data_IF_823835470088
#
_entry.id   IF_823835470088
#
_cell.length_a   1.000
_cell.length_b   1.000
_cell.length_c   1.000
_cell.angle_alpha   90.00
_cell.angle_beta   90.00
_cell.angle_gamma   90.00
#
_symmetry.space_group_name_H-M   'P 1'
#
loop_
_entity.id
_entity.type
_entity.pdbx_description
1 polymer ?
#
# COMPACT_ATOMS: atom_id res chain seq x y z
N UNK A 1 17.57 0.56 3.83
CA UNK A 1 17.05 -0.92 4.52
C UNK A 1 15.95 -1.18 3.76
N UNK A 2 15.00 -0.55 3.22
CA UNK A 2 14.09 -1.07 2.57
C UNK A 2 14.69 -1.61 1.32
N UNK A 3 15.09 -0.69 0.28
CA UNK A 3 15.92 -1.19 -0.95
C UNK A 3 16.50 -2.25 -1.00
N UNK A 4 17.54 -2.17 0.21
CA UNK A 4 18.38 -3.56 0.23
C UNK A 4 17.84 -4.51 0.43
N UNK A 5 16.92 -4.71 1.31
CA UNK A 5 15.95 -6.43 1.35
C UNK A 5 15.25 -6.74 0.33
N UNK A 6 14.76 -5.11 0.08
CA UNK A 6 14.21 -6.14 -1.58
C UNK A 6 15.21 -6.76 -2.34
N UNK A 7 16.53 -5.92 -2.48
CA UNK A 7 17.40 -6.75 -3.27
C UNK A 7 17.91 -7.75 -3.05
N UNK A 8 18.25 -8.36 -1.46
CA UNK A 8 18.73 -9.30 -1.12
C UNK A 8 18.04 -10.44 -0.84
N UNK A 9 16.70 -10.03 -0.80
CA UNK A 9 15.25 -11.32 -0.08
C UNK A 9 15.35 -11.56 -1.75
N UNK A 10 14.10 -10.94 -2.51
CA UNK A 10 13.83 -11.31 -3.91
C UNK A 10 14.80 -11.26 -5.11
N UNK A 11 15.96 -10.82 -4.82
CA UNK A 11 17.23 -11.16 -6.43
C UNK A 11 16.21 -10.68 -7.38
N UNK A 12 16.06 -9.29 -7.60
CA UNK A 12 15.30 -9.42 -8.89
C UNK A 12 15.76 -8.78 -9.86
N UNK A 13 15.56 -9.38 -11.09
CA UNK A 13 16.79 -8.86 -12.30
C UNK A 13 16.38 -6.96 -12.58
N UNK A 14 15.74 -6.00 -11.93
CA UNK A 14 15.73 -4.92 -11.73
C UNK A 14 14.63 -3.98 -10.43
N UNK A 15 15.66 -2.98 -10.21
CA UNK A 15 14.94 -2.25 -9.10
C UNK A 15 14.46 -0.85 -9.83
N UNK A 16 13.05 -0.63 -10.50
CA UNK A 16 13.16 0.36 -10.51
C UNK A 16 12.69 1.45 -9.75
N UNK A 17 13.19 2.57 -9.37
CA UNK A 17 12.82 4.24 -8.35
C UNK A 17 12.39 4.79 -9.31
N UNK A 18 10.90 5.15 -8.86
CA UNK A 18 10.43 6.07 -9.31
C UNK A 18 10.49 7.53 -8.86
N UNK A 19 10.93 8.42 -9.23
CA UNK A 19 11.28 9.52 -7.92
C UNK A 19 10.69 11.04 -9.36
N UNK A 20 10.67 12.40 -9.08
CA UNK A 20 10.08 13.20 -9.24
C UNK A 20 11.77 14.54 -9.24
N UNK A 21 11.91 14.34 -7.96
CA UNK A 21 13.28 14.96 -7.22
C UNK A 21 14.07 13.82 -6.85
N UNK A 22 15.79 14.29 -7.21
CA UNK A 22 16.63 13.04 -6.73
C UNK A 22 16.79 13.31 -5.21
N UNK A 23 16.93 12.06 -5.02
CA UNK A 23 17.22 11.93 -3.10
C UNK A 23 18.66 12.25 -2.67
N UNK A 24 18.96 13.12 -2.26
CA UNK A 24 20.40 13.01 -2.03
C UNK A 24 20.81 12.80 -0.36
N UNK A 25 22.41 12.71 -0.13
CA UNK A 25 22.69 12.06 1.36
C UNK A 25 23.46 10.67 0.93
N UNK A 26 24.22 10.81 1.93
CA UNK A 26 25.00 9.24 2.49
C UNK A 26 24.15 7.72 1.89
N UNK A 27 23.03 7.80 2.90
CA UNK A 27 22.17 6.89 2.48
C UNK A 27 21.30 6.43 0.85
N UNK A 28 21.56 7.60 0.05
CA UNK A 28 21.31 7.60 -0.85
C UNK A 28 22.35 7.34 -1.90
N UNK A 29 23.64 7.07 -2.19
CA UNK A 29 24.56 7.19 -2.69
C UNK A 29 25.11 5.57 -2.20
N UNK A 30 24.60 4.54 -1.29
CA UNK A 30 24.81 3.55 -0.76
C UNK A 30 23.49 3.26 -1.92
N UNK A 31 22.16 3.44 -2.17
CA UNK A 31 21.40 2.65 -2.57
C UNK A 31 21.15 2.60 -3.85
N UNK A 32 21.71 3.96 -4.47
CA UNK A 32 21.77 4.27 -6.25
C UNK A 32 22.03 3.08 -6.50
N UNK A 33 23.50 2.68 -6.40
CA UNK A 33 23.83 1.58 -7.35
C UNK A 33 22.76 0.33 -7.89
N UNK A 34 21.94 0.13 -6.86
CA UNK A 34 20.83 -0.99 -7.06
C UNK A 34 19.94 -1.32 -7.76
N UNK A 35 20.07 0.55 -8.44
CA UNK A 35 18.72 1.12 -8.40
C UNK A 35 18.69 1.22 -10.19
N UNK A 36 17.44 0.99 -11.10
CA UNK A 36 17.32 1.34 -12.19
C UNK A 36 16.61 2.78 -12.03
N UNK A 37 17.05 4.12 -12.08
CA UNK A 37 16.60 5.31 -11.93
C UNK A 37 15.53 5.77 -13.17
N UNK A 38 14.27 6.32 -12.87
CA UNK A 38 13.31 6.56 -13.81
C UNK A 38 12.59 7.47 -12.91
N UNK A 39 12.51 8.91 -13.62
CA UNK A 39 12.32 10.04 -13.59
C UNK A 39 11.44 10.06 -13.93
N UNK A 40 10.25 10.75 -13.53
CA UNK A 40 8.66 10.44 -13.46
C UNK A 40 8.27 12.15 -13.16
N UNK A 41 7.59 12.78 -13.93
CA UNK A 41 6.50 14.11 -13.50
C UNK A 41 5.15 13.39 -12.87
N UNK A 42 5.28 13.75 -11.23
CA UNK A 42 3.99 13.82 -10.18
C UNK A 42 2.55 14.02 -11.23
N UNK A 43 1.75 13.38 -11.30
CA UNK A 43 0.29 13.60 -12.09
C UNK A 43 -0.07 14.89 -10.90
N UNK A 44 -0.70 15.90 -11.59
CA UNK A 44 -1.50 17.42 -10.92
C UNK A 44 -3.20 16.25 -11.32
N UNK A 45 -3.28 15.79 -11.71
CA UNK A 45 -4.58 15.47 -12.23
C UNK A 45 -4.68 13.78 -13.06
N UNK A 46 -6.20 13.19 -12.41
CA UNK A 46 -6.04 12.14 -13.62
C UNK A 46 -7.49 11.75 -13.26
N UNK A 47 -8.06 11.69 -14.58
CA UNK A 47 -9.25 11.37 -15.31
C UNK A 47 -10.43 12.14 -14.72
N UNK A 48 -9.78 13.63 -14.65
CA UNK A 48 -10.06 15.19 -14.81
C UNK A 48 -10.70 15.10 -13.36
N UNK A 49 -9.85 14.57 -12.15
CA UNK A 49 -9.90 14.66 -10.97
C UNK A 49 -8.23 15.29 -10.45
N UNK A 50 -8.29 16.55 -9.99
CA UNK A 50 -7.08 17.13 -9.11
C UNK A 50 -6.31 15.86 -8.55
N UNK A 51 -5.23 16.52 -8.11
CA UNK A 51 -4.51 15.09 -7.04
C UNK A 51 -3.64 16.24 -6.22
N UNK A 52 -4.27 17.04 -5.30
CA UNK A 52 -3.58 17.81 -4.33
C UNK A 52 -2.06 17.43 -4.00
N UNK A 53 -2.48 16.33 -2.90
CA UNK A 53 -1.50 15.72 -2.08
C UNK A 53 -0.62 14.78 -2.59
N UNK A 54 0.40 14.51 -2.12
CA UNK A 54 2.18 13.86 -2.91
C UNK A 54 1.55 12.01 -2.66
N UNK A 55 0.94 11.89 -1.47
CA UNK A 55 0.73 10.40 -1.71
C UNK A 55 -0.56 9.99 -2.93
N UNK A 56 -1.25 10.94 -3.21
CA UNK A 56 -2.48 10.61 -3.98
C UNK A 56 -1.77 10.40 -5.27
N UNK A 57 -1.13 11.37 -5.83
CA UNK A 57 -0.30 11.38 -7.04
C UNK A 57 0.51 9.97 -6.80
N UNK A 58 1.66 9.36 -5.73
CA UNK A 58 1.89 8.19 -5.68
C UNK A 58 1.46 7.05 -5.79
N UNK A 59 -0.08 7.04 -5.43
CA UNK A 59 -0.94 6.23 -5.33
C UNK A 59 -1.84 5.71 -7.05
N UNK A 60 -1.34 6.77 -7.83
CA UNK A 60 -1.88 7.37 -8.73
C UNK A 60 -0.40 6.44 -10.12
N UNK A 61 0.62 6.57 -10.03
CA UNK A 61 1.42 6.55 -10.22
C UNK A 61 2.28 4.60 -10.12
N UNK A 62 1.95 4.27 -8.87
CA UNK A 62 1.86 3.17 -8.59
C UNK A 62 1.31 2.26 -9.53
N UNK A 63 -0.15 2.78 -9.49
CA UNK A 63 -1.09 1.54 -10.04
C UNK A 63 -1.01 1.68 -12.13
N UNK A 64 -0.31 2.71 -12.18
CA UNK A 64 -0.31 3.26 -14.04
C UNK A 64 1.26 2.04 -14.07
N UNK A 65 2.29 2.53 -13.58
CA UNK A 65 3.59 1.53 -13.50
C UNK A 65 3.27 -0.03 -13.61
N UNK A 66 2.30 -0.45 -12.42
CA UNK A 66 2.17 -1.85 -12.38
C UNK A 66 1.03 -2.14 -13.52
N UNK A 67 -0.06 -1.49 -14.57
CA UNK A 67 -0.86 -1.21 -15.42
C UNK A 67 0.39 -1.52 -16.49
N UNK A 68 1.10 -0.88 -16.64
CA UNK A 68 2.03 -0.97 -17.93
C UNK A 68 3.52 -1.72 -17.44
N UNK A 69 3.79 -2.08 -16.62
CA UNK A 69 4.85 -3.41 -16.83
C UNK A 69 4.72 -4.30 -15.93
N UNK A 70 3.80 -4.66 -15.05
CA UNK A 70 3.64 -5.33 -14.26
C UNK A 70 4.62 -5.72 -13.20
N UNK A 71 4.70 -6.21 -12.37
CA UNK A 71 5.74 -6.83 -11.56
C UNK A 71 5.40 -6.23 -9.51
N UNK A 72 6.39 -5.75 -9.11
CA UNK A 72 6.00 -5.78 -7.90
C UNK A 72 6.32 -4.40 -7.40
N UNK A 73 5.49 -3.73 -6.63
CA UNK A 73 5.54 -2.30 -5.75
C UNK A 73 6.14 -2.29 -4.60
N UNK A 74 6.51 -1.38 -4.20
CA UNK A 74 6.82 -1.82 -3.00
C UNK A 74 7.05 -0.47 -1.94
N UNK A 75 6.58 0.03 -1.25
CA UNK A 75 6.86 1.69 -0.66
C UNK A 75 8.32 1.56 0.02
N UNK A 76 8.83 2.91 0.47
CA UNK A 76 10.21 2.90 0.95
C UNK A 76 9.96 2.59 2.27
N UNK A 77 9.01 2.36 2.93
CA UNK A 77 9.08 1.79 4.20
C UNK A 77 8.73 0.82 4.67
N UNK A 78 8.77 -0.47 3.26
CA UNK A 78 8.51 -1.89 3.44
C UNK A 78 10.57 -2.48 3.31
N UNK A 79 9.70 -3.17 4.43
CA UNK A 79 11.39 -4.51 4.82
C UNK A 79 10.66 -5.51 4.32
N UNK A 80 11.41 -6.15 2.89
CA UNK A 80 11.20 -7.49 2.83
C UNK A 80 11.61 -8.47 3.58
N UNK A 81 11.21 -9.18 4.31
CA UNK A 81 11.56 -10.39 5.09
C UNK A 81 11.82 -11.93 4.71
N UNK A 82 10.91 -12.41 3.76
CA UNK A 82 10.92 -13.38 2.60
C UNK A 82 10.61 -12.77 1.03
N UNK A 83 11.07 -14.05 0.24
CA UNK A 83 11.00 -14.05 -1.35
C UNK A 83 9.54 -14.11 -1.63
N UNK A 84 8.93 -12.93 -2.48
CA UNK A 84 7.48 -12.59 -3.32
C UNK A 84 7.71 -13.78 -4.66
N UNK A 85 8.69 -14.32 -5.06
CA UNK A 85 8.95 -14.69 -6.39
C UNK A 85 7.72 -15.85 -6.12
N UNK A 86 7.13 -17.19 -5.20
CA UNK A 86 6.14 -17.56 -5.11
C UNK A 86 4.87 -17.48 -5.60
N UNK A 87 4.58 -15.90 -5.40
CA UNK A 87 3.22 -15.47 -5.50
C UNK A 87 3.06 -14.93 -6.99
N UNK A 88 4.30 -14.49 -7.88
CA UNK A 88 3.96 -14.00 -9.22
C UNK A 88 2.85 -14.20 -10.14
N UNK A 89 2.91 -16.03 -9.72
CA UNK A 89 1.85 -16.76 -10.83
C UNK A 89 0.48 -16.37 -10.64
N UNK A 90 -0.60 -15.46 -9.72
CA UNK A 90 -1.47 -14.50 -9.57
C UNK A 90 -1.74 -12.94 -10.27
N UNK A 91 -2.91 -12.87 -10.95
CA UNK A 91 -2.62 -11.88 -11.74
C UNK A 91 -3.02 -10.57 -10.95
N UNK A 92 -3.25 -10.66 -9.64
CA UNK A 92 -2.95 -9.23 -8.91
C UNK A 92 -3.23 -9.86 -7.32
N UNK A 93 -2.09 -8.93 -6.44
CA UNK A 93 -2.03 -9.63 -4.93
C UNK A 93 -1.92 -8.18 -4.00
N UNK A 94 -2.75 -8.42 -3.30
CA UNK A 94 -2.60 -7.15 -2.23
C UNK A 94 -2.95 -8.01 -0.55
N UNK A 95 -2.44 -6.99 0.19
CA UNK A 95 -2.59 -7.56 1.65
C UNK A 95 -3.80 -7.06 2.05
N UNK A 96 -4.58 -7.74 3.47
CA UNK A 96 -5.31 -6.90 4.81
C UNK A 96 -4.61 -5.59 5.04
N UNK A 97 -5.44 -4.66 5.14
CA UNK A 97 -5.02 -3.90 6.01
C UNK A 97 -6.03 -3.90 7.91
N UNK A 98 -5.00 -3.95 8.76
CA UNK A 98 -6.14 -4.21 10.16
C UNK A 98 -6.83 -2.54 10.44
N UNK A 99 -7.67 -2.61 11.18
CA UNK A 99 -8.03 -1.40 12.09
C UNK A 99 -6.84 -0.53 12.79
N UNK A 100 -6.05 0.33 13.04
CA UNK A 100 -5.50 0.39 13.93
C UNK A 100 -5.88 0.23 15.81
N UNK A 101 -5.53 -0.75 16.73
CA UNK A 101 -6.15 -0.40 17.71
C UNK A 101 -6.33 0.89 18.58
N UNK A 102 -7.10 0.97 19.17
CA UNK A 102 -7.80 1.99 20.09
C UNK A 102 -6.81 2.19 21.63
N UNK A 103 -6.29 2.93 21.30
CA UNK A 103 -5.15 3.23 22.24
C UNK A 103 -5.93 4.04 23.42
N UNK A 104 -6.40 4.09 24.55
CA UNK A 104 -6.82 4.85 25.28
C UNK A 104 -5.73 6.05 25.86
N UNK A 105 -6.58 7.31 25.75
CA UNK A 105 -5.00 8.38 26.49
C UNK A 105 -5.17 8.66 27.75
N UNK A 106 -6.48 8.22 28.22
CA UNK A 106 -6.65 8.22 29.89
C UNK A 106 -7.35 7.38 30.57
N UNK A 107 -7.37 7.16 31.48
CA UNK A 107 -8.11 5.72 32.88
C UNK A 107 -9.08 5.94 31.89
N UNK A 108 -10.25 7.11 32.00
CA UNK A 108 -11.78 6.42 32.11
C UNK A 108 -11.90 6.08 30.56
N UNK A 109 -11.06 6.35 29.82
CA UNK A 109 -11.16 5.62 28.06
C UNK A 109 -10.79 4.07 28.55
N UNK A 110 -9.73 3.86 29.00
CA UNK A 110 -9.23 2.47 29.54
C UNK A 110 -10.66 1.43 29.78
N UNK A 111 -11.49 2.14 31.09
CA UNK A 111 -12.27 1.74 31.36
C UNK A 111 -13.54 1.33 30.49
N UNK A 112 -13.69 2.64 29.64
CA UNK A 112 -14.68 2.02 28.41
C UNK A 112 -14.07 1.17 27.64
N UNK A 113 -13.22 1.37 27.29
CA UNK A 113 -12.68 0.46 26.65
C UNK A 113 -12.53 -1.30 26.96
N UNK A 114 -11.99 -1.41 28.28
CA UNK A 114 -12.17 -2.75 28.89
C UNK A 114 -13.45 -2.82 28.97
N UNK A 115 -14.55 -2.33 29.25
CA UNK A 115 -15.78 -2.80 29.58
C UNK A 115 -16.51 -3.00 27.60
N UNK A 116 -16.26 -2.38 26.52
CA UNK A 116 -16.50 -2.71 25.51
C UNK A 116 -16.11 -3.83 25.00
N UNK A 117 -14.39 -3.99 25.18
CA UNK A 117 -14.21 -5.36 24.85
C UNK A 117 -14.60 -6.64 25.24
N UNK A 118 -14.71 -6.43 26.54
CA UNK A 118 -14.99 -7.45 27.68
C UNK A 118 -16.66 -8.22 27.13
N UNK A 119 -17.56 -6.91 26.65
CA UNK A 119 -18.84 -7.07 25.79
C UNK A 119 -19.19 -7.46 23.98
N UNK A 120 -18.03 -7.82 23.51
CA UNK A 120 -17.92 -7.82 22.24
C UNK A 120 -18.43 -7.12 21.55
N UNK A 121 -18.45 -4.93 22.10
CA UNK A 121 -18.69 -3.91 21.76
C UNK A 121 -17.57 -3.51 20.11
N UNK A 122 -15.89 -4.16 20.75
CA UNK A 122 -14.92 -3.97 20.72
C UNK A 122 -14.29 -5.15 19.95
N UNK A 123 -14.45 -5.52 18.49
CA UNK A 123 -13.37 -7.01 18.13
C UNK A 123 -11.95 -6.40 17.73
N UNK A 124 -11.27 -6.89 17.78
CA UNK A 124 -9.75 -7.14 17.54
C UNK A 124 -9.68 -7.73 16.56
N UNK A 125 -8.87 -7.13 15.21
CA UNK A 125 -8.14 -7.99 14.51
C UNK A 125 -9.35 -7.41 13.44
N UNK A 126 -10.16 -6.53 13.10
CA UNK A 126 -11.20 -6.04 12.07
C UNK A 126 -10.14 -5.65 11.00
N UNK A 127 -10.44 -5.89 10.00
CA UNK A 127 -9.61 -5.27 8.55
C UNK A 127 -10.44 -3.97 8.42
N UNK A 128 -10.01 -3.00 7.86
CA UNK A 128 -10.34 -1.83 8.08
C UNK A 128 -10.27 -1.87 6.32
N UNK A 129 -9.33 -2.63 5.70
CA UNK A 129 -9.29 -2.30 4.20
C UNK A 129 -8.47 -3.13 3.44
N UNK A 130 -7.59 -2.58 2.53
CA UNK A 130 -6.29 -3.26 1.88
C UNK A 130 -5.46 -2.01 1.25
N UNK A 131 -3.60 -2.69 2.08
CA UNK A 131 -2.86 -1.59 1.77
C UNK A 131 -2.30 -1.86 1.20
N UNK A 132 -2.17 -0.90 0.47
CA UNK A 132 -1.39 -0.48 -1.38
C UNK A 132 -0.10 0.00 -1.27
N UNK A 133 1.36 -0.46 0.07
CA UNK A 133 2.30 -0.13 0.50
C UNK A 133 3.08 -1.58 -0.47
N UNK A 134 2.20 -2.59 -0.41
CA UNK A 134 2.99 -3.64 -1.18
C UNK A 134 1.83 -4.08 -2.28
N UNK A 135 2.07 -4.90 -3.86
CA UNK A 135 1.32 -5.12 -4.59
C UNK A 135 2.17 -5.87 -5.49
N UNK A 136 1.48 -6.98 -5.85
CA UNK A 136 2.30 -7.92 -7.00
C UNK A 136 0.91 -7.58 -8.16
N UNK A 137 1.45 -7.54 -9.32
CA UNK A 137 0.81 -7.33 -10.67
C UNK A 137 1.32 -8.00 -12.04
N UNK A 138 0.38 -9.18 -12.65
CA UNK A 138 0.86 -8.94 -13.98
C UNK A 138 0.85 -7.57 -15.05
N UNK A 139 1.13 -7.58 -15.95
CA UNK A 139 1.41 -6.48 -16.81
C UNK A 139 -0.32 -6.01 -17.02
N UNK A 140 -0.71 -4.99 -17.04
CA UNK A 140 -2.55 -4.88 -17.58
C UNK A 140 -3.43 -5.51 -16.91
N UNK A 141 -3.17 -6.57 -15.19
CA UNK A 141 -4.12 -6.43 -14.63
C UNK A 141 -5.57 -6.24 -15.05
N UNK A 142 -6.24 -6.84 -14.91
CA UNK A 142 -7.83 -6.46 -14.86
C UNK A 142 -8.17 -5.95 -13.85
N UNK A 143 -7.94 -6.38 -12.50
CA UNK A 143 -8.18 -5.46 -11.04
C UNK A 143 -7.74 -3.83 -10.98
N UNK A 144 -6.05 -4.02 -11.91
CA UNK A 144 -5.26 -2.19 -11.63
C UNK A 144 -6.19 -2.18 -12.60
N UNK A 145 -6.49 -2.18 -13.53
CA UNK A 145 -7.32 -1.50 -14.57
C UNK A 145 -9.26 -0.78 -14.14
N UNK A 146 -9.72 -1.79 -12.80
CA UNK A 146 -10.99 -1.61 -12.18
C UNK A 146 -10.20 -0.64 -11.45
N UNK A 147 -9.49 -0.93 -10.64
CA UNK A 147 -8.94 0.21 -9.63
C UNK A 147 -8.55 1.33 -10.20
N UNK A 148 -8.10 1.95 -11.34
CA UNK A 148 -7.66 2.71 -12.09
C UNK A 148 -8.96 3.65 -12.25
N UNK A 149 -10.05 2.78 -13.06
CA UNK A 149 -11.36 3.42 -13.58
C UNK A 149 -12.24 4.59 -11.97
N UNK A 150 -11.70 3.75 -10.97
CA UNK A 150 -12.86 4.82 -10.02
C UNK A 150 -12.16 5.85 -9.94
N UNK A 151 -10.85 6.31 -10.22
CA UNK A 151 -10.12 7.86 -10.39
C UNK A 151 -11.37 8.67 -10.93
N UNK A 152 -12.10 8.60 -11.38
CA UNK A 152 -12.87 9.37 -12.19
C UNK A 152 -13.76 9.98 -11.07
N UNK A 153 -13.86 9.09 -9.66
CA UNK A 153 -14.96 9.71 -8.68
C UNK A 153 -13.88 9.95 -7.46
N UNK A 154 -12.90 10.29 -8.07
CA UNK A 154 -11.87 10.68 -6.63
C UNK A 154 -12.06 12.21 -6.27
N UNK A 155 -12.01 12.35 -4.79
CA UNK A 155 -12.50 13.67 -4.57
C UNK A 155 -11.79 14.40 -2.90
N UNK A 156 -10.99 13.56 -2.69
CA UNK A 156 -9.83 14.05 -1.69
C UNK A 156 -8.95 15.32 -2.09
N UNK A 157 -9.18 16.04 -0.96
CA UNK A 157 -8.05 17.65 -1.41
C UNK A 157 -6.61 17.07 -0.35
N UNK A 158 -6.84 16.42 -0.04
CA UNK A 158 -5.62 15.78 1.27
C UNK A 158 -5.79 15.06 2.04
N UNK A 159 -5.23 15.63 3.91
CA UNK A 159 -5.59 14.77 4.16
C UNK A 159 -7.18 15.02 5.30
N UNK A 160 -8.15 15.07 4.06
CA UNK A 160 -9.29 15.02 4.68
C UNK A 160 -10.55 13.41 4.88
N UNK A 161 -11.30 13.46 4.68
CA UNK A 161 -12.55 12.38 5.53
C UNK A 161 -12.40 11.29 4.53
N UNK A 162 -11.95 11.79 3.20
CA UNK A 162 -11.82 10.65 1.67
C UNK A 162 -10.37 10.17 1.92
N UNK A 163 -9.37 10.89 2.64
CA UNK A 163 -7.75 10.49 2.59
C UNK A 163 -7.79 9.43 2.44
N UNK A 164 -8.64 7.96 2.83
CA UNK A 164 -8.28 6.93 2.61
C UNK A 164 -9.34 5.87 1.52
N UNK A 165 -9.94 6.99 0.87
CA UNK A 165 -10.87 6.07 -0.11
C UNK A 165 -10.69 5.24 -0.92
N UNK A 166 -9.75 6.02 -2.05
CA UNK A 166 -8.83 5.39 -3.03
C UNK A 166 -8.00 4.14 -2.96
N UNK A 167 -7.10 4.44 -2.02
CA UNK A 167 -6.30 3.98 -1.44
C UNK A 167 -6.18 2.67 -0.43
N UNK A 168 -7.35 2.63 0.26
CA UNK A 168 -7.62 1.58 1.47
C UNK A 168 -9.06 0.61 0.68
N UNK A 169 -9.85 2.08 0.91
CA UNK A 169 -11.23 1.60 0.80
C UNK A 169 -12.15 1.15 -0.43
N UNK A 170 -11.58 1.66 -1.29
CA UNK A 170 -12.32 1.73 -2.91
C UNK A 170 -11.53 -0.09 -3.23
N UNK A 171 -10.27 -0.76 -3.04
CA UNK A 171 -9.71 -1.89 -3.54
C UNK A 171 -10.62 -2.93 -2.54
N UNK A 172 -10.97 -2.64 -1.16
CA UNK A 172 -11.48 -3.89 -0.55
C UNK A 172 -13.25 -3.98 -1.33
N UNK A 173 -13.59 -2.81 -1.60
CA UNK A 173 -14.87 -2.82 -2.01
C UNK A 173 -14.71 -3.85 -4.26
N UNK A 174 -13.72 -3.63 -4.66
CA UNK A 174 -13.59 -4.01 -5.86
C UNK A 174 -13.60 -5.20 -5.71
N UNK A 175 -12.49 -5.57 -4.56
CA UNK A 175 -12.30 -7.12 -4.37
C UNK A 175 -13.58 -7.79 -3.82
N UNK A 176 -14.49 -7.21 -2.90
CA UNK A 176 -15.54 -7.64 -3.18
C UNK A 176 -16.57 -8.31 -4.40
N UNK A 177 -16.21 -7.30 -5.49
CA UNK A 177 -17.30 -7.40 -6.43
C UNK A 177 -16.45 -7.99 -7.63
N UNK A 178 -15.47 -8.24 -7.35
CA UNK A 178 -14.74 -9.03 -8.43
C UNK A 178 -13.54 -10.37 -7.41
N UNK A 179 -13.61 -11.35 -6.53
CA UNK A 179 -12.94 -11.86 -6.35
C UNK A 179 -12.19 -12.63 -6.70
N UNK A 180 -13.02 -13.15 -8.83
CA UNK A 180 -11.95 -14.08 -9.39
C UNK A 180 -10.60 -13.18 -10.12
N UNK A 181 -10.32 -11.40 -9.95
CA UNK A 181 -9.34 -10.82 -10.36
C UNK A 181 -8.19 -10.33 -9.05
N UNK A 182 -8.39 -11.33 -8.11
CA UNK A 182 -7.73 -10.58 -6.89
C UNK A 182 -7.28 -11.36 -5.69
N UNK A 183 -5.78 -11.74 -5.65
CA UNK A 183 -5.55 -12.47 -4.09
C UNK A 183 -5.40 -11.87 -2.78
N UNK A 184 -6.31 -11.78 -2.16
CA UNK A 184 -5.85 -11.36 -0.91
C UNK A 184 -5.32 -11.77 0.07
N UNK A 185 -4.12 -11.15 0.43
CA UNK A 185 -3.17 -12.04 1.39
C UNK A 185 -3.77 -11.39 2.96
N UNK A 186 -4.06 -12.25 4.28
CA UNK A 186 -4.20 -11.90 5.07
C UNK A 186 -3.26 -10.47 5.90
N UNK A 187 -3.51 -10.18 6.78
CA UNK A 187 -2.77 -8.52 7.13
C UNK A 187 -1.41 -8.79 7.82
N UNK A 188 -1.10 -9.93 8.31
CA UNK A 188 0.87 -10.42 8.81
C UNK A 188 1.37 -10.35 7.00
N UNK A 189 1.06 -10.63 5.68
CA UNK A 189 1.84 -11.08 5.17
C UNK A 189 2.54 -9.08 4.77
N UNK A 190 1.84 -8.42 4.25
CA UNK A 190 2.46 -7.39 4.28
C UNK A 190 2.25 -5.80 5.19
N UNK A 191 1.27 -6.67 6.22
CA UNK A 191 0.89 -5.06 7.32
C UNK A 191 1.44 -5.09 8.11
N UNK A 192 2.75 -6.00 8.75
CA UNK A 192 2.99 -6.07 9.92
C UNK A 192 4.52 -5.69 9.83
N UNK A 193 5.29 -5.30 11.16
CA UNK A 193 4.14 -5.23 12.55
C UNK A 193 3.80 -3.94 12.62
N UNK A 194 2.40 -4.40 13.19
CA UNK A 194 1.67 -3.33 13.23
C UNK A 194 2.10 -1.81 14.52
N UNK A 195 1.56 -0.73 14.13
CA UNK A 195 2.78 0.49 14.18
C UNK A 195 1.87 0.74 15.54
N UNK A 196 0.80 0.27 16.21
CA UNK A 196 0.44 0.42 17.68
C UNK A 196 0.77 -0.92 18.28
N UNK A 197 1.85 -1.59 18.04
CA UNK A 197 2.31 -3.11 18.85
C UNK A 197 3.45 -2.65 18.60
N UNK A 198 4.22 -1.75 19.25
CA UNK A 198 5.80 -2.08 18.85
C UNK A 198 6.20 -3.32 20.16
N UNK A 199 7.05 -4.49 19.28
CA UNK A 199 7.58 -5.65 19.84
C UNK A 199 6.90 -6.73 19.86
N UNK A 200 7.07 -7.47 19.28
CA UNK A 200 7.49 -8.93 19.42
C UNK A 200 8.65 -9.03 18.41
#
# INVERSE_FOLDING_TARGET
>A
LAIQSAADINKPEKIFFHYEFEPQGEWWEKAKPLLTLNKVKAPESFMGRPLYHVAHKADVVRLQVLKETGGIYLDLDTICVKPLHGLLNNSFIIGQELKPEYVPKNWRQEIKFAIRKKTGLIKSNQVNGLCNAALLSEKNSPFVNLWLDTYSSFRSKGRDKYWNEHSVFVPIKLAAGHPDKVTLLGPYAFHYPLYNKPGL
#
